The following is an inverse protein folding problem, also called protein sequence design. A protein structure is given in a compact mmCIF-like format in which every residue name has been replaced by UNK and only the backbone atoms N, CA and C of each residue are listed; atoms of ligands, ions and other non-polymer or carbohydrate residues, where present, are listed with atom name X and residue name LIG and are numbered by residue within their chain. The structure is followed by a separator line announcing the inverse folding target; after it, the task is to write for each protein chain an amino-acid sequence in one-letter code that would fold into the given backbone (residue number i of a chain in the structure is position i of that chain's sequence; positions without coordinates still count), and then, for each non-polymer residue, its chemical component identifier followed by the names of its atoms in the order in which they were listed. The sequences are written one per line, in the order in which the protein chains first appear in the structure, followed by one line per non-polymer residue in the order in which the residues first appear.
data_IF_425048537115
#
_entry.id   IF_425048537115
#
_cell.length_a   1.000
_cell.length_b   1.000
_cell.length_c   1.000
_cell.angle_alpha   90.00
_cell.angle_beta   90.00
_cell.angle_gamma   90.00
#
_symmetry.space_group_name_H-M   'P 1'
#
loop_
_entity.id
_entity.type
_entity.pdbx_description
1 polymer ?
#
# COMPACT_ATOMS: atom_id res chain seq x y z
N UNK A 1 38.87 -60.02 23.93
CA UNK A 1 39.49 -58.45 23.31
C UNK A 1 39.10 -58.54 22.12
N UNK A 2 38.26 -57.53 21.50
CA UNK A 2 37.80 -57.45 20.02
C UNK A 2 36.73 -56.24 20.20
N UNK A 3 37.18 -55.27 19.72
CA UNK A 3 36.55 -53.89 19.72
C UNK A 3 35.38 -53.41 18.96
N UNK A 4 34.32 -52.75 20.11
CA UNK A 4 32.79 -51.93 19.19
C UNK A 4 33.41 -50.82 18.45
N UNK A 5 32.47 -50.81 16.71
CA UNK A 5 32.56 -49.87 16.01
C UNK A 5 31.99 -49.04 16.02
N UNK A 6 31.29 -47.96 16.08
CA UNK A 6 29.90 -47.21 16.08
C UNK A 6 29.09 -47.39 15.06
N UNK A 7 28.10 -46.91 15.21
CA UNK A 7 26.89 -46.38 14.28
C UNK A 7 26.23 -44.99 15.46
N UNK A 8 26.63 -43.63 15.05
CA UNK A 8 25.95 -43.01 15.16
C UNK A 8 26.75 -41.01 15.38
N UNK A 9 26.59 -40.90 13.91
CA UNK A 9 26.60 -39.65 13.33
C UNK A 9 25.87 -39.55 11.76
N UNK A 10 24.42 -39.58 12.08
CA UNK A 10 23.55 -38.88 11.31
C UNK A 10 22.43 -38.39 12.20
N UNK A 11 22.24 -37.44 12.53
CA UNK A 11 21.23 -35.92 12.10
C UNK A 11 21.93 -34.64 12.71
N UNK A 12 22.79 -33.80 12.39
CA UNK A 12 22.88 -32.65 12.99
C UNK A 12 23.87 -31.63 11.72
N UNK A 13 23.74 -31.76 10.79
CA UNK A 13 24.20 -30.79 9.83
C UNK A 13 23.12 -30.07 9.00
N UNK A 14 21.50 -30.87 8.37
CA UNK A 14 20.84 -30.31 8.07
C UNK A 14 20.25 -29.34 8.45
N UNK A 15 20.34 -28.65 10.38
CA UNK A 15 19.44 -27.82 10.65
C UNK A 15 20.40 -26.16 10.62
N UNK A 16 21.47 -26.45 10.01
CA UNK A 16 22.29 -24.59 10.74
C UNK A 16 22.13 -24.20 9.19
N UNK A 17 21.97 -24.62 8.17
CA UNK A 17 21.53 -23.81 6.61
C UNK A 17 20.73 -22.91 6.29
N UNK A 18 19.20 -23.61 6.81
CA UNK A 18 18.10 -22.62 7.01
C UNK A 18 17.61 -21.22 8.13
N UNK A 19 18.53 -21.28 8.95
CA UNK A 19 18.16 -20.00 9.69
C UNK A 19 19.65 -19.02 9.26
N UNK A 20 20.40 -19.40 8.32
CA UNK A 20 21.21 -18.06 8.12
C UNK A 20 20.94 -17.61 7.20
N UNK A 21 20.10 -18.12 6.26
CA UNK A 21 19.67 -17.36 5.06
C UNK A 21 18.36 -16.04 5.24
N UNK A 22 17.89 -16.64 6.10
CA UNK A 22 17.06 -15.67 6.70
C UNK A 22 17.71 -14.64 7.38
N UNK A 23 18.85 -14.98 8.24
CA UNK A 23 19.05 -13.50 9.07
C UNK A 23 19.88 -12.66 7.57
N UNK A 24 20.45 -13.18 6.82
CA UNK A 24 21.22 -12.16 5.36
C UNK A 24 19.93 -11.07 5.22
N UNK A 25 18.56 -12.10 4.55
CA UNK A 25 17.36 -11.40 4.10
C UNK A 25 17.06 -10.09 4.59
N UNK A 26 17.25 -10.38 6.02
CA UNK A 26 16.61 -9.55 7.24
C UNK A 26 17.71 -7.98 6.88
N UNK A 27 18.78 -8.37 7.28
CA UNK A 27 19.72 -7.58 7.69
C UNK A 27 19.89 -6.81 6.51
N UNK A 28 19.76 -7.30 5.16
CA UNK A 28 19.90 -6.03 3.96
C UNK A 28 18.92 -5.67 3.73
N UNK A 29 17.85 -5.56 4.03
CA UNK A 29 16.62 -4.99 3.99
C UNK A 29 16.27 -4.00 5.07
N UNK A 30 17.07 -4.10 6.51
CA UNK A 30 17.58 -2.49 7.53
C UNK A 30 18.13 -1.63 6.97
N UNK A 31 19.15 -2.63 6.20
CA UNK A 31 20.45 -1.94 5.65
C UNK A 31 19.96 -0.85 4.33
N UNK A 32 19.46 -1.35 3.69
CA UNK A 32 18.88 -0.79 2.55
C UNK A 32 18.05 0.48 2.41
N UNK A 33 16.78 0.19 3.76
CA UNK A 33 16.01 1.45 4.33
C UNK A 33 16.91 2.61 5.46
N UNK A 34 17.99 2.25 5.91
CA UNK A 34 18.72 3.23 6.62
C UNK A 34 19.53 3.50 5.66
N UNK A 35 19.94 3.60 4.36
CA UNK A 35 20.92 4.43 3.22
C UNK A 35 19.85 5.23 2.41
N UNK A 36 18.57 4.68 2.32
CA UNK A 36 17.58 5.69 1.82
C UNK A 36 17.16 6.77 2.33
N UNK A 37 17.69 7.17 3.51
CA UNK A 37 16.60 8.04 4.63
C UNK A 37 17.84 9.21 4.64
N UNK A 38 19.11 9.12 4.09
CA UNK A 38 20.07 10.11 4.35
C UNK A 38 20.18 10.83 3.20
N UNK A 39 19.32 10.83 2.04
CA UNK A 39 19.26 11.50 0.99
C UNK A 39 17.85 12.84 0.81
N UNK A 40 17.33 12.43 1.10
CA UNK A 40 16.05 13.75 1.00
C UNK A 40 16.00 14.85 2.41
N UNK A 41 16.45 15.57 2.21
CA UNK A 41 16.35 17.08 2.86
C UNK A 41 15.79 17.86 1.83
N UNK A 42 14.86 18.39 1.90
CA UNK A 42 13.90 19.29 1.47
C UNK A 42 12.44 18.91 0.28
N UNK A 43 11.77 18.43 0.95
CA UNK A 43 10.05 18.85 0.65
C UNK A 43 9.45 18.41 1.54
N UNK A 44 9.01 19.08 3.00
CA UNK A 44 7.58 18.32 3.64
C UNK A 44 6.31 18.49 2.79
N UNK A 45 6.17 17.19 2.61
CA UNK A 45 4.68 16.65 2.25
C UNK A 45 4.90 15.85 3.45
N UNK A 46 3.56 15.38 4.07
CA UNK A 46 3.47 14.87 5.25
C UNK A 46 2.90 13.28 4.99
N UNK A 47 4.21 12.46 5.16
CA UNK A 47 3.96 11.20 4.37
C UNK A 47 3.49 10.00 5.72
N UNK A 48 2.67 10.16 5.87
CA UNK A 48 1.61 9.33 6.56
C UNK A 48 1.42 7.70 5.42
N UNK A 49 2.68 7.06 5.41
CA UNK A 49 2.04 5.94 5.07
C UNK A 49 2.07 4.62 6.17
N UNK A 50 1.49 3.81 5.94
CA UNK A 50 2.00 2.16 5.32
C UNK A 50 1.24 2.09 3.77
N UNK A 51 1.72 2.11 3.15
CA UNK A 51 2.11 2.10 1.10
C UNK A 51 0.25 1.28 0.93
N UNK A 52 0.14 2.64 0.13
CA UNK A 52 -1.57 2.18 -0.38
C UNK A 52 -2.43 3.28 -0.68
N UNK A 53 -2.28 4.29 0.59
CA UNK A 53 -3.51 5.02 0.15
C UNK A 53 -3.14 6.37 -0.79
N UNK A 54 -1.95 7.01 -0.01
CA UNK A 54 -0.71 7.80 -0.80
C UNK A 54 -1.45 8.68 -2.08
N UNK A 55 -0.74 6.97 -2.76
CA UNK A 55 -0.69 7.12 -4.82
C UNK A 55 -1.82 7.14 -5.30
N UNK A 56 -3.10 6.96 -4.46
CA UNK A 56 -4.33 7.14 -5.03
C UNK A 56 -4.71 8.67 -5.15
N UNK A 57 -4.82 9.26 -3.73
CA UNK A 57 -5.30 10.40 -4.02
C UNK A 57 -3.80 11.40 -4.04
N UNK A 58 -3.08 11.12 -4.40
CA UNK A 58 -1.76 11.63 -4.99
C UNK A 58 -2.01 11.81 -7.18
N UNK A 59 -2.63 10.71 -7.16
CA UNK A 59 -2.94 10.48 -8.64
C UNK A 59 -3.99 11.31 -9.23
N UNK A 60 -5.30 11.27 -8.10
CA UNK A 60 -6.48 11.83 -8.31
C UNK A 60 -6.24 13.32 -7.91
N UNK A 61 -5.25 14.53 -7.55
CA UNK A 61 -5.25 15.09 -7.52
C UNK A 61 -4.13 16.21 -8.66
N UNK A 62 -3.80 15.27 -9.17
CA UNK A 62 -2.83 15.36 -10.37
C UNK A 62 -3.69 15.51 -11.08
N UNK A 63 -4.17 14.52 -11.28
CA UNK A 63 -5.23 14.32 -12.63
C UNK A 63 -6.69 15.11 -12.53
N UNK A 64 -7.19 16.10 -11.60
CA UNK A 64 -7.85 17.32 -11.24
C UNK A 64 -6.90 18.83 -11.82
N UNK A 65 -5.73 18.54 -11.30
CA UNK A 65 -4.91 19.52 -12.03
C UNK A 65 -4.81 20.04 -13.51
N UNK A 66 -4.73 18.61 -14.07
CA UNK A 66 -4.39 18.39 -15.76
C UNK A 66 -6.02 18.58 -16.75
N UNK A 67 -6.93 17.58 -16.23
CA UNK A 67 -8.55 17.82 -16.69
C UNK A 67 -8.58 19.56 -17.63
N UNK A 68 -8.12 20.12 -16.62
CA UNK A 68 -8.64 22.07 -16.86
C UNK A 68 -10.33 22.23 -17.23
N UNK A 69 -10.94 21.84 -15.99
CA UNK A 69 -12.37 21.78 -15.56
C UNK A 69 -12.97 23.11 -15.95
N UNK A 70 -13.93 23.94 -16.65
CA UNK A 70 -14.82 24.73 -16.45
C UNK A 70 -15.17 25.16 -15.15
N UNK A 71 -15.83 26.03 -15.29
CA UNK A 71 -16.57 26.92 -13.75
C UNK A 71 -18.10 26.11 -13.63
N UNK A 72 -18.46 25.68 -14.98
CA UNK A 72 -19.68 24.95 -15.15
C UNK A 72 -19.18 23.48 -14.83
N UNK A 73 -18.29 22.73 -15.33
CA UNK A 73 -18.41 21.30 -15.33
C UNK A 73 -17.89 21.40 -13.67
N UNK A 74 -17.31 21.94 -13.07
CA UNK A 74 -16.87 21.99 -11.45
C UNK A 74 -18.05 22.09 -10.47
N UNK A 75 -18.72 23.06 -10.98
CA UNK A 75 -20.34 23.17 -10.56
C UNK A 75 -21.21 22.08 -10.67
N UNK A 76 -20.97 21.76 -11.58
CA UNK A 76 -22.09 20.08 -11.68
C UNK A 76 -21.07 19.04 -10.85
N UNK A 77 -20.25 18.91 -11.06
CA UNK A 77 -19.09 17.97 -10.44
C UNK A 77 -19.18 18.28 -8.56
N UNK A 78 -19.22 19.33 -7.91
CA UNK A 78 -19.03 19.50 -6.83
C UNK A 78 -19.95 18.80 -5.58
N UNK A 79 -21.11 18.39 -5.86
CA UNK A 79 -21.92 17.28 -5.23
C UNK A 79 -21.33 15.74 -4.69
N UNK A 80 -20.50 15.11 -6.40
CA UNK A 80 -19.87 13.82 -5.99
C UNK A 80 -18.45 14.19 -5.62
N UNK A 81 -17.88 15.13 -6.01
CA UNK A 81 -16.85 15.52 -5.13
C UNK A 81 -16.43 15.12 -4.00
N UNK A 82 -17.55 15.91 -3.24
CA UNK A 82 -17.90 16.05 -1.81
C UNK A 82 -18.10 14.55 -1.07
N UNK A 83 -19.11 13.84 -1.76
CA UNK A 83 -19.17 12.74 -1.51
C UNK A 83 -18.62 11.82 -1.39
N UNK A 84 -16.90 11.47 -2.58
CA UNK A 84 -16.15 11.00 -2.97
C UNK A 84 -15.59 10.79 -1.67
N UNK A 85 -15.18 12.11 -1.29
CA UNK A 85 -14.38 13.18 -0.33
C UNK A 85 -14.73 12.65 0.79
N UNK A 86 -15.85 12.25 1.09
CA UNK A 86 -16.79 11.68 2.49
C UNK A 86 -16.26 10.71 3.20
N UNK A 87 -16.69 9.84 1.33
CA UNK A 87 -16.60 8.15 1.57
C UNK A 87 -14.84 7.90 1.75
N UNK A 88 -13.97 8.55 1.03
CA UNK A 88 -12.21 8.52 0.66
C UNK A 88 -11.89 8.32 2.40
N UNK A 89 -12.30 9.71 2.94
CA UNK A 89 -11.73 10.03 4.55
C UNK A 89 -12.18 8.96 5.40
N UNK A 90 -13.28 8.32 5.21
CA UNK A 90 -13.97 7.27 5.98
C UNK A 90 -12.98 5.79 5.74
N UNK A 91 -12.43 5.40 4.57
CA UNK A 91 -11.74 4.12 4.25
C UNK A 91 -11.09 4.25 4.43
N UNK A 92 -9.77 5.65 4.23
CA UNK A 92 -8.49 5.92 5.01
C UNK A 92 -8.75 5.75 6.03
N UNK A 93 -9.33 6.07 6.95
CA UNK A 93 -9.53 5.77 8.29
C UNK A 93 -9.39 4.54 9.06
N UNK A 94 -10.28 3.83 8.44
CA UNK A 94 -9.86 1.97 8.21
C UNK A 94 -8.60 1.64 7.89
N UNK A 95 -7.72 1.59 6.77
CA UNK A 95 -7.06 1.38 6.43
C UNK A 95 -5.58 1.70 7.83
N UNK A 96 -6.10 3.11 8.32
CA UNK A 96 -4.95 3.98 9.45
C UNK A 96 -4.88 3.17 10.07
N UNK A 97 -6.91 2.88 10.86
CA UNK A 97 -6.82 1.73 12.06
C UNK A 97 -6.03 0.58 12.35
N UNK A 98 -6.51 -0.20 10.91
CA UNK A 98 -6.03 -1.50 10.66
C UNK A 98 -4.41 -1.71 10.63
N UNK A 99 -3.69 -0.76 9.87
CA UNK A 99 -2.39 -0.28 10.15
C UNK A 99 -1.52 -0.40 11.67
N UNK A 100 -2.59 0.29 12.43
CA UNK A 100 -1.99 0.90 14.20
C UNK A 100 -2.18 -0.71 14.77
N UNK A 101 -3.58 -1.38 14.20
CA UNK A 101 -3.61 -2.68 14.73
C UNK A 101 -2.39 -3.86 14.38
N UNK A 102 -1.95 -3.87 13.19
CA UNK A 102 -1.16 -4.74 12.92
C UNK A 102 0.49 -4.36 13.29
N UNK A 103 0.74 -2.96 13.22
CA UNK A 103 2.32 -2.60 14.27
C UNK A 103 1.86 -2.93 15.94
N UNK A 104 0.40 -2.72 16.45
CA UNK A 104 0.60 -3.42 17.51
C UNK A 104 0.81 -4.64 17.68
N UNK A 105 -0.01 -5.85 16.37
CA UNK A 105 0.38 -7.00 16.62
C UNK A 105 1.81 -7.66 16.60
N UNK A 106 2.49 -6.83 15.52
CA UNK A 106 3.95 -7.00 15.08
C UNK A 106 4.81 -6.86 16.49
N UNK A 107 4.59 -5.68 16.97
CA UNK A 107 5.31 -5.61 18.48
C UNK A 107 5.01 -6.30 19.61
N UNK A 108 4.37 -7.39 19.56
CA UNK A 108 3.71 -8.25 20.52
C UNK A 108 4.92 -9.38 20.28
N UNK A 109 5.14 -9.82 18.69
CA UNK A 109 6.51 -10.77 18.29
C UNK A 109 6.14 -12.24 18.43
N UNK A 110 4.74 -12.49 18.14
CA UNK A 110 4.36 -13.61 17.64
C UNK A 110 4.01 -13.70 16.02
N UNK A 111 5.11 -14.43 15.64
CA UNK A 111 5.32 -14.30 14.21
C UNK A 111 4.04 -15.17 13.19
N UNK A 112 3.52 -16.00 14.21
CA UNK A 112 2.13 -16.78 13.60
C UNK A 112 0.97 -16.24 14.69
N UNK A 113 0.87 -15.50 14.62
CA UNK A 113 -0.35 -14.61 15.25
C UNK A 113 -1.87 -14.89 14.54
N UNK A 114 -2.88 -14.80 14.39
CA UNK A 114 -3.55 -14.85 13.73
C UNK A 114 -4.68 -13.07 13.92
N UNK A 115 -3.91 -12.34 14.72
CA UNK A 115 -3.94 -11.21 14.72
C UNK A 115 -3.07 -10.32 14.05
N UNK A 116 -2.27 -10.42 13.30
CA UNK A 116 -0.88 -10.08 12.14
C UNK A 116 -1.94 -10.36 10.76
N UNK A 117 -2.25 -11.60 10.23
CA UNK A 117 -3.37 -11.93 9.55
C UNK A 117 -4.30 -11.45 9.43
N UNK A 118 -5.41 -11.21 10.30
CA UNK A 118 -6.72 -10.41 10.55
C UNK A 118 -6.61 -9.13 10.12
N UNK A 119 -5.56 -8.12 10.84
CA UNK A 119 -5.11 -6.72 10.75
C UNK A 119 -4.37 -6.79 9.12
N UNK A 120 -3.49 -7.70 8.50
CA UNK A 120 -3.38 -7.29 7.17
C UNK A 120 -4.52 -7.93 6.40
N UNK A 121 -5.86 -8.41 6.41
CA UNK A 121 -6.66 -8.60 5.80
C UNK A 121 -7.45 -7.68 5.62
N UNK A 122 -8.01 -7.01 7.18
CA UNK A 122 -8.76 -5.68 7.04
C UNK A 122 -8.02 -4.46 6.65
N UNK A 123 -7.06 -4.19 6.55
CA UNK A 123 -6.03 -3.11 5.87
C UNK A 123 -5.88 -3.42 4.14
N UNK A 124 -5.79 -4.71 3.97
CA UNK A 124 -6.24 -4.72 2.06
C UNK A 124 -7.65 -4.73 2.05
N UNK A 125 -8.46 -5.02 2.46
CA UNK A 125 -10.22 -5.21 2.61
C UNK A 125 -10.62 -3.71 1.75
N UNK A 126 -10.05 -2.60 2.95
CA UNK A 126 -10.10 -1.11 3.45
C UNK A 126 -9.44 -0.32 2.06
N UNK A 127 -7.63 -1.02 1.51
CA UNK A 127 -7.56 -0.32 0.58
C UNK A 127 -7.78 -1.00 -1.00
N UNK A 128 -8.41 -1.89 -0.73
CA UNK A 128 -9.42 -2.68 -2.23
C UNK A 128 -10.73 -1.61 -2.70
N UNK A 129 -11.29 -1.45 -1.48
CA UNK A 129 -12.46 -0.07 -1.14
C UNK A 129 -12.19 1.34 -1.67
N UNK A 130 -10.89 1.41 -0.82
CA UNK A 130 -10.95 2.58 -1.75
C UNK A 130 -10.05 2.67 -3.24
N UNK A 131 -9.66 1.56 -4.08
CA UNK A 131 -9.45 1.60 -5.08
C UNK A 131 -10.54 1.45 -5.79
N UNK A 132 -11.36 0.83 -5.75
CA UNK A 132 -12.84 0.95 -6.54
C UNK A 132 -13.37 2.06 -6.27
N UNK A 133 -13.70 2.37 -5.10
CA UNK A 133 -14.12 3.61 -4.81
C UNK A 133 -13.83 5.10 -5.74
N UNK A 134 -12.13 5.00 -5.79
CA UNK A 134 -11.51 6.10 -7.11
C UNK A 134 -11.48 5.81 -7.97
N UNK A 135 -12.05 4.81 -8.57
CA UNK A 135 -12.47 4.19 -10.12
C UNK A 135 -13.79 4.13 -10.55
N UNK A 136 -14.56 4.04 -9.32
CA UNK A 136 -16.42 4.63 -10.03
C UNK A 136 -16.18 6.32 -9.82
N UNK A 137 -15.37 6.82 -9.11
CA UNK A 137 -15.39 8.44 -9.25
C UNK A 137 -14.72 9.01 -10.42
N UNK A 138 -13.83 8.14 -10.91
CA UNK A 138 -13.31 8.56 -12.26
C UNK A 138 -14.70 8.19 -13.34
N UNK A 139 -15.94 7.57 -13.25
CA UNK A 139 -16.41 7.13 -14.29
C UNK A 139 -17.82 8.09 -14.06
N UNK A 140 -17.84 8.50 -12.89
CA UNK A 140 -18.74 9.45 -12.55
C UNK A 140 -18.31 10.89 -13.24
N UNK A 141 -17.01 11.56 -13.10
CA UNK A 141 -16.08 12.70 -13.67
C UNK A 141 -16.77 12.42 -15.15
N UNK A 142 -15.81 11.25 -16.02
CA UNK A 142 -16.26 10.82 -17.32
C UNK A 142 -17.82 11.57 -18.00
N UNK A 143 -18.81 11.43 -17.07
CA UNK A 143 -20.47 11.50 -17.33
C UNK A 143 -20.19 13.12 -18.07
N UNK A 144 -19.84 13.95 -16.90
CA UNK A 144 -19.52 15.50 -17.02
C UNK A 144 -18.38 16.30 -18.12
N UNK A 145 -17.59 14.93 -18.77
CA UNK A 145 -16.53 15.86 -19.37
C UNK A 145 -16.67 15.63 -20.75
N UNK A 146 -16.32 16.92 -21.48
CA UNK A 146 -16.11 16.95 -22.92
C UNK A 146 -15.46 15.92 -23.72
N UNK A 147 -15.60 15.37 -24.41
CA UNK A 147 -14.91 14.32 -25.30
C UNK A 147 -13.55 13.54 -25.53
N UNK A 148 -12.63 14.78 -25.23
CA UNK A 148 -11.39 15.36 -25.59
C UNK A 148 -10.66 15.09 -23.98
N UNK A 149 -11.28 15.79 -22.61
CA UNK A 149 -10.99 15.39 -21.67
C UNK A 149 -11.37 13.86 -21.00
N UNK A 150 -12.33 13.29 -21.66
CA UNK A 150 -12.65 11.85 -21.29
C UNK A 150 -11.96 11.25 -21.53
N UNK A 151 -11.39 11.64 -23.22
CA UNK A 151 -10.46 10.45 -23.51
C UNK A 151 -9.14 10.34 -22.89
N UNK A 152 -8.72 11.48 -22.48
CA UNK A 152 -7.54 12.02 -21.32
C UNK A 152 -7.58 11.10 -20.00
N UNK A 153 -8.88 11.31 -19.46
CA UNK A 153 -8.96 10.34 -17.95
C UNK A 153 -8.82 9.53 -18.14
N UNK A 154 -9.46 8.79 -19.39
CA UNK A 154 -9.39 7.55 -19.66
C UNK A 154 -7.85 6.61 -19.84
N UNK A 155 -7.14 7.65 -20.30
CA UNK A 155 -5.92 7.25 -20.97
C UNK A 155 -4.93 6.90 -19.62
N UNK A 156 -5.18 8.10 -19.01
CA UNK A 156 -4.37 8.20 -17.26
C UNK A 156 -4.54 7.02 -16.65
N UNK A 157 -5.78 6.85 -16.66
CA UNK A 157 -6.49 6.10 -15.53
C UNK A 157 -5.95 4.67 -16.04
N UNK A 158 -5.73 4.14 -17.68
CA UNK A 158 -5.18 2.63 -17.75
C UNK A 158 -3.54 3.05 -17.43
N UNK A 159 -3.19 4.09 -17.87
CA UNK A 159 -1.81 3.94 -17.54
C UNK A 159 -1.99 4.40 -16.26
N UNK A 160 -1.99 4.64 -15.35
CA UNK A 160 -1.92 4.14 -13.82
C UNK A 160 -1.80 2.75 -13.43
N UNK A 161 -2.84 1.97 -13.71
CA UNK A 161 -2.75 0.66 -13.72
C UNK A 161 -2.12 -0.27 -14.18
N UNK A 162 -1.03 0.86 -15.03
CA UNK A 162 -0.05 -0.85 -15.71
C UNK A 162 1.45 -0.54 -15.01
N UNK A 163 1.36 0.71 -13.81
CA UNK A 163 2.56 0.84 -13.09
C UNK A 163 2.56 0.59 -12.17
#
# INVERSE_FOLDING_TARGET
MAYRLSSGFLPLVVAGVLLSALSAWIATRIALAQHIWEHEEHHEVESDSPAGSGAAGDFHAWMHSQLALTAEQKAELAPFEEAYEAQRNRVTKDIHAAGKDLADAVRRGQRDSSAIAEALDRMNAARMELQKLTLDHFFVMKEHLDPDQAQSLLQWTHDSLLR
#
